data_IF_756225057967
#
_entry.id   IF_756225057967
#
_cell.length_a   1.000
_cell.length_b   1.000
_cell.length_c   1.000
_cell.angle_alpha   90.00
_cell.angle_beta   90.00
_cell.angle_gamma   90.00
#
_symmetry.space_group_name_H-M   'P 1'
#
loop_
_entity.id
_entity.type
_entity.pdbx_description
1 polymer ?
#
# COMPACT_ATOMS: atom_id res chain seq x y z
N UNK A 1 15.63 -2.44 14.58
CA UNK A 1 14.97 -3.13 15.57
C UNK A 1 14.40 -2.03 16.03
N UNK A 2 12.97 -1.90 16.33
CA UNK A 2 12.20 -0.57 17.10
C UNK A 2 11.16 -1.09 18.13
N UNK A 3 11.73 -0.82 19.17
CA UNK A 3 10.87 -1.33 20.85
C UNK A 3 10.89 -2.91 20.71
N UNK A 4 12.37 -3.54 20.38
CA UNK A 4 12.27 -4.66 20.15
C UNK A 4 11.46 -5.86 18.75
N UNK A 5 10.89 -5.53 17.97
CA UNK A 5 10.17 -5.80 16.90
C UNK A 5 10.82 -5.18 15.79
N UNK A 6 11.03 -6.40 14.89
CA UNK A 6 11.39 -5.89 13.64
C UNK A 6 10.89 -4.50 12.91
N UNK A 7 11.92 -3.97 12.35
CA UNK A 7 11.27 -2.73 11.69
C UNK A 7 10.63 -3.43 10.18
N UNK A 8 10.87 -4.42 9.53
CA UNK A 8 10.19 -4.84 8.45
C UNK A 8 8.61 -5.41 9.12
N UNK A 9 8.07 -5.72 10.35
CA UNK A 9 7.35 -6.14 10.44
C UNK A 9 6.11 -5.21 10.91
N UNK A 10 6.64 -3.76 11.68
CA UNK A 10 6.15 -2.48 12.03
C UNK A 10 5.46 -1.94 10.80
N UNK A 11 7.12 -2.15 9.56
CA UNK A 11 6.28 -1.43 8.42
C UNK A 11 5.21 -2.19 7.32
N UNK A 12 5.41 -3.51 7.38
CA UNK A 12 4.27 -4.08 6.90
C UNK A 12 2.82 -4.20 7.41
N UNK A 13 2.52 -3.86 8.85
CA UNK A 13 1.39 -3.11 9.29
C UNK A 13 0.45 -1.80 8.64
N UNK A 14 1.35 -1.05 7.98
CA UNK A 14 0.73 0.05 7.30
C UNK A 14 1.24 0.49 5.54
N UNK A 15 1.42 -0.94 5.10
CA UNK A 15 1.99 -1.10 3.96
C UNK A 15 0.97 -0.46 2.68
N UNK A 16 0.15 -1.12 2.69
CA UNK A 16 -1.32 -0.44 1.68
C UNK A 16 -1.55 1.03 1.74
N UNK A 17 -1.04 1.56 2.78
CA UNK A 17 -0.98 3.29 2.86
C UNK A 17 0.15 3.41 2.09
N UNK A 18 1.24 2.93 2.95
CA UNK A 18 2.75 3.30 2.13
C UNK A 18 2.87 2.88 0.58
N UNK A 19 2.38 1.84 0.33
CA UNK A 19 2.46 1.70 -1.34
C UNK A 19 1.37 3.21 -2.29
N UNK A 20 0.26 3.22 -1.65
CA UNK A 20 -0.86 3.84 -2.04
C UNK A 20 0.26 5.07 -2.51
N UNK A 21 0.62 5.72 -0.98
CA UNK A 21 1.39 7.40 -0.73
C UNK A 21 2.23 7.49 -1.72
N UNK A 22 3.06 6.37 -1.44
CA UNK A 22 4.88 6.87 -2.19
C UNK A 22 4.74 6.46 -3.68
N UNK A 23 3.83 5.37 -4.05
CA UNK A 23 3.48 5.68 -6.14
C UNK A 23 3.13 6.71 -6.35
N UNK A 24 2.41 7.05 -5.87
CA UNK A 24 1.38 8.71 -5.96
C UNK A 24 1.90 9.30 -5.91
N UNK A 25 2.92 9.56 -4.89
CA UNK A 25 4.18 10.98 -4.85
C UNK A 25 4.98 10.74 -6.54
N UNK A 26 5.40 9.87 -6.39
CA UNK A 26 6.48 9.48 -7.31
C UNK A 26 5.92 9.52 -8.84
N UNK A 27 4.88 8.99 -8.96
CA UNK A 27 3.80 9.05 -10.45
C UNK A 27 3.62 10.89 -10.67
N UNK A 28 3.31 11.04 -9.58
CA UNK A 28 2.76 12.85 -9.36
C UNK A 28 4.11 13.78 -10.01
N UNK A 29 5.47 13.05 -9.49
CA UNK A 29 6.77 14.00 -9.46
C UNK A 29 7.09 13.28 -10.92
N UNK A 30 6.74 12.65 -11.74
CA UNK A 30 7.41 11.94 -12.93
C UNK A 30 6.68 12.53 -13.84
N UNK A 31 5.39 13.27 -13.37
CA UNK A 31 4.95 13.77 -14.56
C UNK A 31 4.66 15.33 -14.43
N UNK A 32 5.96 16.05 -13.82
CA UNK A 32 5.52 17.58 -13.19
C UNK A 32 4.78 17.56 -12.47
N UNK A 33 3.97 16.84 -12.28
CA UNK A 33 2.89 17.68 -11.46
C UNK A 33 3.07 18.04 -10.00
N UNK A 34 2.50 18.72 -8.81
CA UNK A 34 3.13 19.67 -7.77
C UNK A 34 2.71 18.43 -7.02
N UNK A 35 3.74 17.76 -6.15
CA UNK A 35 3.56 16.20 -5.41
C UNK A 35 3.19 17.04 -3.94
N UNK A 36 3.61 17.57 -3.18
CA UNK A 36 3.00 18.01 -2.37
C UNK A 36 1.99 18.92 -1.93
N UNK A 37 1.16 19.51 -2.88
CA UNK A 37 0.20 20.19 -2.96
C UNK A 37 -1.31 19.44 -2.63
N UNK A 38 -2.41 19.77 -2.13
CA UNK A 38 -3.91 18.69 -1.77
C UNK A 38 -4.05 18.53 -3.18
N UNK A 39 -4.01 17.17 -3.15
CA UNK A 39 -4.57 16.27 -4.93
C UNK A 39 -5.47 15.11 -4.66
N UNK A 40 -5.90 14.86 -5.57
CA UNK A 40 -6.77 13.38 -5.47
C UNK A 40 -6.60 12.39 -6.12
N UNK A 41 -5.16 12.17 -6.40
CA UNK A 41 -4.45 11.38 -7.29
C UNK A 41 -4.33 9.85 -6.30
N UNK A 42 -4.55 9.88 -5.41
CA UNK A 42 -4.57 8.78 -4.52
C UNK A 42 -5.74 7.37 -5.30
N UNK A 43 -4.98 6.46 -4.92
CA UNK A 43 -5.75 4.95 -5.58
C UNK A 43 -7.06 5.00 -4.52
N UNK A 44 -7.15 4.94 -4.11
CA UNK A 44 -8.84 5.27 -2.68
C UNK A 44 -9.73 5.99 -3.30
N UNK A 45 -9.07 7.35 -3.66
CA UNK A 45 -10.00 8.61 -4.18
C UNK A 45 -10.55 8.14 -5.85
N UNK A 46 -9.60 7.60 -6.41
CA UNK A 46 -9.99 7.13 -7.96
C UNK A 46 -10.76 5.83 -8.12
N UNK A 47 -10.75 5.41 -7.07
CA UNK A 47 -11.78 4.43 -7.18
C UNK A 47 -13.14 4.68 -6.96
N UNK A 48 -13.42 5.58 -6.20
CA UNK A 48 -14.48 6.40 -5.83
C UNK A 48 -14.75 7.23 -6.93
N UNK A 49 -14.17 7.72 -7.47
CA UNK A 49 -13.95 8.73 -8.70
C UNK A 49 -14.55 8.43 -10.03
N UNK A 50 -14.37 6.83 -9.91
CA UNK A 50 -14.78 5.39 -11.05
C UNK A 50 -16.02 4.65 -10.21
N UNK A 51 -16.92 4.81 -10.02
CA UNK A 51 -17.96 5.10 -9.24
C UNK A 51 -18.13 3.75 -8.16
N UNK A 52 -16.88 3.36 -7.35
CA UNK A 52 -17.11 2.78 -6.33
C UNK A 52 -17.74 3.57 -4.79
N UNK A 53 -18.51 2.92 -4.12
CA UNK A 53 -18.83 3.48 -2.83
C UNK A 53 -17.17 3.82 -2.06
N UNK A 54 -17.63 4.90 -0.88
CA UNK A 54 -16.74 4.91 0.10
C UNK A 54 -15.99 3.49 0.93
N UNK A 55 -17.90 2.81 0.86
CA UNK A 55 -17.47 1.61 1.96
C UNK A 55 -16.94 0.60 0.89
N UNK A 56 -16.86 0.34 -0.16
CA UNK A 56 -16.24 -0.91 -0.92
C UNK A 56 -14.45 -0.40 -0.80
N UNK A 57 -14.34 0.74 -1.12
CA UNK A 57 -12.64 1.24 -0.78
C UNK A 57 -12.65 1.26 0.32
N UNK A 58 -12.97 1.41 1.35
CA UNK A 58 -12.59 1.26 3.09
C UNK A 58 -12.30 -0.44 3.12
N UNK A 59 -13.73 -0.81 2.67
CA UNK A 59 -13.24 -2.80 3.14
C UNK A 59 -11.92 -3.35 2.02
N UNK A 60 -12.12 -3.06 0.85
CA UNK A 60 -10.51 -3.46 0.31
C UNK A 60 -9.50 -2.77 1.05
N UNK A 61 -9.35 -1.44 1.28
CA UNK A 61 -8.21 -1.09 2.31
C UNK A 61 -7.71 -2.06 3.78
N UNK A 62 -8.96 -2.34 4.42
CA UNK A 62 -9.40 -2.83 5.52
C UNK A 62 -8.45 -4.50 5.28
N UNK A 63 -9.51 -5.05 4.42
CA UNK A 63 -9.15 -6.40 3.93
C UNK A 63 -7.74 -6.62 3.63
N UNK A 64 -6.82 -5.72 2.78
CA UNK A 64 -5.11 -5.31 2.08
C UNK A 64 -4.48 -5.49 3.73
N UNK A 65 -4.86 -4.50 4.57
CA UNK A 65 -4.36 -4.49 5.95
C UNK A 65 -4.38 -5.73 6.79
N UNK A 66 -5.51 -6.40 7.07
CA UNK A 66 -5.85 -7.53 7.44
C UNK A 66 -4.56 -8.71 6.93
N UNK A 67 -4.89 -8.55 5.58
CA UNK A 67 -3.46 -9.67 4.73
C UNK A 67 -1.96 -8.89 5.64
N UNK A 68 -1.97 -7.92 5.53
CA UNK A 68 -0.52 -7.42 5.72
C UNK A 68 -0.41 -7.85 7.27
N UNK A 69 -1.53 -7.63 8.30
CA UNK A 69 -1.34 -7.79 9.90
C UNK A 69 -0.79 -9.27 9.93
N UNK A 70 -1.87 -10.44 9.49
CA UNK A 70 -1.67 -11.55 9.62
C UNK A 70 -0.65 -12.33 8.90
N UNK A 71 0.23 -11.59 7.97
CA UNK A 71 1.64 -12.14 6.99
C UNK A 71 2.53 -11.62 8.11
N UNK A 72 2.61 -10.48 8.74
CA UNK A 72 3.46 -9.40 9.23
C UNK A 72 3.69 -10.32 10.76
N UNK A 73 2.54 -10.84 11.56
CA UNK A 73 2.47 -11.77 12.74
C UNK A 73 3.88 -12.90 13.02
N UNK A 74 2.86 -13.67 11.78
CA UNK A 74 3.34 -15.20 11.05
C UNK A 74 5.17 -14.97 11.04
N UNK A 75 5.64 -13.76 10.17
CA UNK A 75 7.00 -13.94 9.62
C UNK A 75 7.48 -13.17 11.39
N UNK A 76 6.60 -12.24 11.98
CA UNK A 76 7.54 -11.78 13.29
C UNK A 76 8.02 -13.37 14.47
N UNK A 77 6.78 -14.08 14.40
CA UNK A 77 7.02 -15.53 15.05
C UNK A 77 8.13 -16.22 14.35
N UNK A 78 8.35 -16.25 12.93
CA UNK A 78 9.10 -17.02 12.04
C UNK A 78 10.56 -16.77 12.35
N UNK A 79 11.03 -15.58 12.88
CA UNK A 79 11.75 -14.80 13.07
C UNK A 79 12.79 -14.60 11.73
N UNK A 80 14.22 -14.33 12.14
CA UNK A 80 15.44 -14.19 10.98
C UNK A 80 15.04 -13.61 9.65
N UNK A 81 15.02 -13.93 8.28
CA UNK A 81 14.78 -13.33 7.58
C UNK A 81 14.04 -13.13 6.43
N UNK A 82 12.97 -13.63 7.36
CA UNK A 82 11.24 -13.91 7.15
C UNK A 82 10.45 -12.87 6.74
N UNK A 83 10.15 -11.63 7.86
CA UNK A 83 9.87 -10.22 8.07
C UNK A 83 10.21 -9.58 6.97
N UNK A 84 11.72 -9.85 6.64
CA UNK A 84 11.79 -8.64 5.58
C UNK A 84 10.95 -9.57 3.95
N UNK A 85 11.46 -10.52 4.00
CA UNK A 85 10.77 -11.47 2.62
C UNK A 85 9.70 -11.51 2.69
N UNK A 86 8.46 -11.13 3.83
CA UNK A 86 7.13 -11.12 3.53
C UNK A 86 6.52 -9.34 3.56
N UNK A 87 8.00 -8.57 3.86
CA UNK A 87 7.74 -7.41 2.89
C UNK A 87 7.43 -6.66 1.98
N UNK A 88 8.99 -7.49 1.52
CA UNK A 88 8.82 -7.31 -0.13
C UNK A 88 8.12 -8.13 -1.11
N UNK A 89 7.36 -8.97 -0.48
CA UNK A 89 6.25 -9.90 -1.26
C UNK A 89 5.44 -9.24 -1.42
N UNK A 90 5.23 -8.84 -0.30
CA UNK A 90 3.40 -7.84 0.01
C UNK A 90 3.79 -6.33 -1.14
N UNK A 91 4.46 -5.98 -0.65
CA UNK A 91 4.91 -4.52 -1.40
C UNK A 91 5.15 -4.77 -2.99
N UNK A 92 5.35 -5.67 -3.58
CA UNK A 92 5.51 -6.04 -4.72
C UNK A 92 3.79 -6.39 -5.27
N UNK A 93 3.20 -6.91 -4.28
CA UNK A 93 2.19 -7.38 -4.91
C UNK A 93 1.03 -6.09 -4.79
N UNK A 94 1.87 -5.68 -3.86
CA UNK A 94 0.44 -4.18 -3.53
C UNK A 94 1.25 -3.13 -4.66
N UNK A 95 1.72 -3.27 -4.89
CA UNK A 95 2.87 -2.39 -6.10
C UNK A 95 2.17 -2.64 -7.00
N UNK A 96 2.15 -4.00 -7.55
CA UNK A 96 1.35 -4.86 -8.58
C UNK A 96 -0.37 -3.70 -8.83
N UNK A 97 -1.05 -4.16 -7.87
CA UNK A 97 -2.31 -3.57 -7.86
C UNK A 97 -2.68 -2.72 -8.38
N UNK A 98 -1.31 -1.33 -7.20
CA UNK A 98 -1.44 0.00 -7.92
C UNK A 98 -0.94 -0.02 -9.10
N UNK A 99 -0.62 -0.72 -9.69
CA UNK A 99 0.18 -0.53 -11.36
C UNK A 99 -1.67 -0.48 -12.09
N UNK A 100 -2.28 -1.89 -12.06
CA UNK A 100 -3.06 -2.32 -12.58
C UNK A 100 -4.03 -0.73 -12.56
N UNK A 101 -4.63 -0.95 -11.45
CA UNK A 101 -5.49 0.67 -11.32
C UNK A 101 -5.50 1.38 -12.03
N UNK A 102 -4.30 2.20 -11.90
CA UNK A 102 -3.58 3.25 -12.43
C UNK A 102 -3.45 3.14 -13.74
N UNK A 103 -3.53 2.02 -14.18
CA UNK A 103 -3.43 1.41 -15.52
C UNK A 103 -4.78 1.61 -16.65
N UNK A 104 -5.95 0.64 -16.06
CA UNK A 104 -7.23 0.83 -16.22
C UNK A 104 -8.24 1.97 -15.81
N UNK A 105 -7.77 3.18 -15.64
CA UNK A 105 -8.65 4.66 -14.91
C UNK A 105 -7.57 5.58 -15.88
N UNK A 106 -7.04 5.08 -17.29
CA UNK A 106 -6.27 6.24 -17.80
C UNK A 106 -7.07 6.13 -18.84
N UNK A 107 -7.99 5.74 -19.18
CA UNK A 107 -9.12 6.13 -20.62
C UNK A 107 -9.59 7.60 -20.62
#
# INVERSE_FOLDING_TARGET
IVLGIEVWTITTLALPFLVDVLLTLVWRARHNRPWLQPHRDHAYQQLIDTGWTHIDVALTYWGLTMVCVWMGILAAKAGGAVPFIVFWALAMAGSALWISERRTHRA
#
